data_IF_213637284569
#
_entry.id   IF_213637284569
#
_cell.length_a   1.000
_cell.length_b   1.000
_cell.length_c   1.000
_cell.angle_alpha   90.00
_cell.angle_beta   90.00
_cell.angle_gamma   90.00
#
_symmetry.space_group_name_H-M   'P 1'
#
loop_
_entity.id
_entity.type
_entity.pdbx_description
1 polymer ?
#
# COMPACT_ATOMS: atom_id res chain seq x y z
N UNK A 1 -8.61 -4.08 -11.59
CA UNK A 1 -7.85 -3.82 -11.37
C UNK A 1 -6.49 -4.39 -10.27
N UNK A 2 -5.61 -4.05 -10.33
CA UNK A 2 -4.41 -4.25 -9.49
C UNK A 2 -4.10 -3.15 -8.74
N UNK A 3 -4.42 -2.66 -7.69
CA UNK A 3 -3.71 -1.19 -7.15
C UNK A 3 -2.52 -1.87 -5.81
N UNK A 4 -1.95 -0.70 -5.86
CA UNK A 4 -0.95 -0.64 -4.82
C UNK A 4 -0.91 1.04 -4.10
N UNK A 5 -1.33 0.64 -3.08
CA UNK A 5 -0.86 2.30 -2.77
C UNK A 5 0.28 2.51 -1.34
N UNK A 6 0.93 3.28 -1.73
CA UNK A 6 1.89 3.43 -0.62
C UNK A 6 1.67 5.33 -0.28
N UNK A 7 2.68 5.08 1.02
CA UNK A 7 2.56 6.69 1.54
C UNK A 7 3.12 6.58 2.78
N UNK A 8 3.70 7.48 3.59
CA UNK A 8 3.99 7.37 4.85
C UNK A 8 3.03 7.27 5.81
N UNK A 9 3.15 6.28 7.14
CA UNK A 9 2.14 6.56 8.33
C UNK A 9 1.83 7.81 8.52
N UNK A 10 0.19 7.65 8.71
CA UNK A 10 -0.38 8.66 8.68
C UNK A 10 -0.67 9.50 7.72
N UNK A 11 -0.53 8.87 6.47
CA UNK A 11 -0.99 9.29 5.19
C UNK A 11 -2.09 9.65 4.42
N UNK A 12 -2.95 8.51 5.01
CA UNK A 12 -4.12 8.10 5.16
C UNK A 12 -4.28 6.67 4.39
N UNK A 13 -3.69 6.18 3.81
CA UNK A 13 -3.81 5.06 2.87
C UNK A 13 -4.70 4.11 3.50
N UNK A 14 -5.08 3.73 4.65
CA UNK A 14 -6.08 2.39 4.76
C UNK A 14 -7.52 3.49 4.91
N UNK A 15 -7.37 4.36 5.14
CA UNK A 15 -8.89 5.07 4.59
C UNK A 15 -9.34 5.62 3.78
N UNK A 16 -7.94 5.65 2.86
CA UNK A 16 -8.63 6.01 1.60
C UNK A 16 -8.48 4.28 0.77
N UNK A 17 -8.24 3.65 1.05
CA UNK A 17 -8.11 2.28 0.30
C UNK A 17 -9.54 1.80 0.47
N UNK A 18 -10.43 1.69 1.69
CA UNK A 18 -11.67 1.49 2.30
C UNK A 18 -12.73 2.56 1.19
N UNK A 19 -12.20 3.64 1.22
CA UNK A 19 -13.31 4.64 0.44
C UNK A 19 -12.82 4.40 -1.59
N UNK A 20 -11.67 4.00 -1.83
CA UNK A 20 -11.54 3.26 -3.13
C UNK A 20 -12.30 1.91 -3.39
N UNK A 21 -12.13 1.48 -2.48
CA UNK A 21 -13.32 0.14 -2.32
C UNK A 21 -14.64 0.02 -2.51
N UNK A 22 -15.28 1.19 -1.69
CA UNK A 22 -16.70 1.36 -1.96
C UNK A 22 -16.91 2.21 -3.30
N UNK A 23 -16.47 3.13 -4.05
CA UNK A 23 -16.17 3.54 -5.03
C UNK A 23 -16.38 2.58 -6.21
N UNK A 24 -15.07 1.76 -5.66
CA UNK A 24 -15.71 0.19 -6.83
C UNK A 24 -16.64 -0.30 -6.90
N UNK A 25 -17.19 -0.87 -5.75
CA UNK A 25 -18.92 -1.20 -5.89
C UNK A 25 -19.64 -0.24 -6.28
N UNK A 26 -20.13 0.96 -6.12
CA UNK A 26 -21.04 1.64 -6.55
C UNK A 26 -20.92 1.95 -8.12
N UNK A 27 -19.28 2.07 -8.38
CA UNK A 27 -19.30 2.53 -9.69
C UNK A 27 -18.59 1.19 -11.06
N UNK A 28 -18.33 0.18 -10.14
CA UNK A 28 -17.59 -0.63 -11.34
C UNK A 28 -18.65 -1.83 -11.12
N UNK A 29 -19.44 -1.77 -10.22
CA UNK A 29 -20.12 -3.14 -9.71
C UNK A 29 -19.34 -4.37 -9.43
N UNK A 30 -18.14 -3.96 -8.78
CA UNK A 30 -17.07 -5.29 -8.40
C UNK A 30 -16.47 -4.93 -7.14
N UNK A 31 -15.25 -5.43 -6.64
CA UNK A 31 -14.65 -5.12 -5.05
C UNK A 31 -13.79 -5.88 -5.35
N UNK A 32 -12.27 -4.93 -4.06
CA UNK A 32 -11.64 -5.95 -3.40
C UNK A 32 -12.43 -7.01 -2.63
N UNK A 33 -12.28 -7.92 -2.98
CA UNK A 33 -12.40 -9.25 -1.89
C UNK A 33 -11.58 -9.02 -0.52
N UNK A 34 -10.46 -8.42 -0.59
CA UNK A 34 -9.68 -7.84 0.69
C UNK A 34 -8.84 -7.37 0.51
N UNK A 35 -8.57 -6.37 1.41
CA UNK A 35 -7.23 -5.10 1.67
C UNK A 35 -6.19 -5.40 2.05
N UNK A 36 -4.94 -6.07 1.34
CA UNK A 36 -3.77 -6.42 2.02
C UNK A 36 -2.86 -5.47 2.07
N UNK A 37 -3.20 -5.05 3.83
CA UNK A 37 -2.41 -4.40 4.28
C UNK A 37 -1.39 -4.60 5.37
N UNK A 38 -1.18 -5.86 5.41
CA UNK A 38 -0.66 -6.92 6.56
C UNK A 38 0.71 -7.33 6.01
N UNK A 39 1.35 -5.93 5.43
CA UNK A 39 2.99 -5.67 5.80
C UNK A 39 3.23 -4.76 6.56
N UNK A 40 2.59 -4.38 6.92
CA UNK A 40 2.56 -3.10 8.32
C UNK A 40 3.34 -3.74 9.62
N UNK A 41 4.30 -4.16 9.58
CA UNK A 41 4.94 -4.21 11.08
C UNK A 41 4.25 -3.14 12.28
N UNK A 42 4.37 -3.62 13.66
CA UNK A 42 4.01 -4.84 13.90
C UNK A 42 2.97 -5.29 14.49
N UNK A 43 1.72 -4.39 13.35
CA UNK A 43 0.37 -4.55 13.59
C UNK A 43 -0.05 -5.32 11.79
N UNK A 44 0.51 -6.32 11.56
CA UNK A 44 0.53 -6.87 10.49
C UNK A 44 -1.10 -7.48 10.05
N UNK A 45 -2.07 -7.03 10.40
CA UNK A 45 -3.72 -7.15 10.56
C UNK A 45 -3.89 -8.62 9.51
N UNK A 46 -3.70 -9.96 9.84
CA UNK A 46 -3.08 -10.65 9.10
C UNK A 46 -4.94 -11.78 8.30
N UNK A 47 -4.65 -12.87 7.26
CA UNK A 47 -5.77 -12.99 7.18
C UNK A 47 -6.48 -13.91 8.42
N UNK A 48 -7.74 -13.78 8.54
CA UNK A 48 -8.63 -14.33 9.65
C UNK A 48 -8.75 -12.75 10.83
N UNK A 49 -8.82 -13.79 12.20
CA UNK A 49 -8.78 -12.64 13.47
C UNK A 49 -7.72 -11.68 13.29
N UNK A 50 -8.10 -10.93 13.95
CA UNK A 50 -6.84 -9.98 14.37
C UNK A 50 -5.95 -10.80 15.15
N UNK A 51 -4.24 -10.19 15.58
CA UNK A 51 -3.35 -10.50 16.75
C UNK A 51 -3.78 -9.89 17.85
N UNK A 52 -3.51 -10.49 18.83
CA UNK A 52 -3.61 -10.00 20.19
C UNK A 52 -2.76 -8.86 20.87
N UNK A 53 -2.89 -8.27 21.33
CA UNK A 53 -2.11 -7.49 22.44
C UNK A 53 -0.74 -8.50 22.75
N UNK A 54 -0.51 -9.46 23.25
CA UNK A 54 0.23 -10.94 23.48
C UNK A 54 1.21 -11.28 22.21
N UNK A 55 0.19 -11.34 20.92
CA UNK A 55 0.98 -11.88 19.56
C UNK A 55 1.44 -10.58 18.82
N UNK A 56 1.24 -9.79 19.09
CA UNK A 56 1.72 -8.48 19.11
C UNK A 56 3.47 -8.43 19.25
N UNK A 57 3.47 -8.52 20.95
CA UNK A 57 4.48 -8.61 21.87
C UNK A 57 5.51 -9.59 21.70
N UNK A 58 5.05 -10.63 21.15
CA UNK A 58 5.65 -11.70 21.03
C UNK A 58 6.67 -11.94 19.19
N UNK A 59 5.29 -11.19 18.64
CA UNK A 59 6.05 -10.72 17.07
C UNK A 59 7.46 -9.95 17.29
N UNK A 60 7.52 -8.76 18.22
CA UNK A 60 8.30 -7.59 18.28
C UNK A 60 9.48 -8.18 19.06
N UNK A 61 9.32 -9.38 19.54
CA UNK A 61 10.75 -9.78 20.03
C UNK A 61 11.31 -11.03 19.40
N UNK A 62 10.60 -11.17 17.90
CA UNK A 62 11.30 -11.68 16.99
C UNK A 62 13.06 -11.12 16.71
N UNK A 63 13.73 -11.93 16.76
CA UNK A 63 15.17 -11.72 15.80
C UNK A 63 14.81 -10.70 14.38
N UNK A 64 15.60 -9.83 14.06
CA UNK A 64 15.82 -8.90 12.92
C UNK A 64 15.73 -10.34 11.60
N UNK A 65 16.08 -11.35 11.65
CA UNK A 65 15.99 -12.66 10.85
C UNK A 65 15.11 -13.54 10.84
N UNK A 66 14.57 -13.92 11.86
CA UNK A 66 13.36 -14.36 11.80
C UNK A 66 11.81 -13.50 11.38
N UNK A 67 12.12 -11.72 11.41
CA UNK A 67 11.52 -11.30 10.68
C UNK A 67 11.54 -11.10 9.57
N UNK A 68 12.59 -10.70 8.70
CA UNK A 68 12.76 -10.97 7.55
C UNK A 68 12.32 -12.27 6.93
N UNK A 69 12.26 -13.18 7.00
CA UNK A 69 12.20 -14.61 6.54
C UNK A 69 10.51 -14.54 6.80
N UNK A 70 9.61 -13.99 7.32
CA UNK A 70 7.98 -13.90 7.45
C UNK A 70 7.78 -13.01 6.57
N UNK A 71 8.38 -11.79 6.69
CA UNK A 71 8.23 -11.02 5.83
C UNK A 71 8.16 -11.13 4.26
N UNK A 72 9.52 -11.75 4.14
CA UNK A 72 9.93 -12.13 2.78
C UNK A 72 8.75 -13.35 2.18
N UNK A 73 8.30 -13.97 3.19
CA UNK A 73 7.09 -15.31 2.39
C UNK A 73 6.13 -14.59 2.04
N UNK A 74 5.63 -13.49 2.61
CA UNK A 74 4.64 -12.95 2.91
C UNK A 74 4.54 -11.88 1.39
N UNK A 75 5.61 -11.10 0.97
CA UNK A 75 5.58 -10.67 0.14
C UNK A 75 5.45 -11.27 -1.42
N UNK A 76 7.11 -12.55 -1.16
CA UNK A 76 5.99 -13.64 -1.99
C UNK A 76 4.57 -14.57 -2.17
N UNK A 77 4.30 -14.40 -0.98
CA UNK A 77 2.60 -15.07 -1.25
C UNK A 77 1.77 -13.69 -2.02
N UNK A 78 2.07 -12.77 -1.65
CA UNK A 78 1.19 -11.57 -2.22
C UNK A 78 1.64 -11.46 -3.69
N UNK A 79 2.61 -11.47 -3.85
CA UNK A 79 3.23 -11.66 -5.78
C UNK A 79 2.49 -12.44 -6.62
N UNK A 80 2.16 -12.11 -7.60
CA UNK A 80 1.47 -12.34 -8.97
C UNK A 80 1.89 -13.74 -9.49
N UNK A 81 1.35 -14.55 -10.31
CA UNK A 81 2.57 -15.66 -10.64
C UNK A 81 1.16 -16.51 -11.85
N UNK A 82 1.80 -17.31 -12.59
CA UNK A 82 1.45 -17.32 -14.16
C UNK A 82 0.07 -18.05 -13.96
N UNK A 83 -0.16 -19.13 -12.89
CA UNK A 83 -1.52 -19.23 -12.81
C UNK A 83 -2.55 -18.46 -11.69
N UNK A 84 -2.16 -17.34 -11.13
CA UNK A 84 -2.31 -16.58 -10.82
C UNK A 84 -3.95 -15.75 -10.98
N UNK A 85 -5.09 -15.52 -9.79
CA UNK A 85 -6.52 -15.50 -10.36
C UNK A 85 -6.42 -13.92 -10.98
N UNK A 86 -7.32 -13.99 -11.95
CA UNK A 86 -6.97 -12.47 -12.52
C UNK A 86 -8.08 -11.36 -11.25
N UNK A 87 -8.18 -11.60 -10.67
CA UNK A 87 -8.95 -11.22 -9.24
C UNK A 87 -8.24 -9.74 -9.18
N UNK A 88 -9.35 -8.53 -8.51
CA UNK A 88 -9.81 -7.81 -8.19
C UNK A 88 -8.34 -7.53 -7.31
N UNK A 89 -7.09 -6.91 -6.95
CA UNK A 89 -6.40 -6.91 -5.83
C UNK A 89 -5.92 -5.37 -5.53
N UNK A 90 -5.85 -4.82 -4.11
CA UNK A 90 -5.47 -4.22 -3.54
C UNK A 90 -4.53 -4.41 -2.49
N UNK A 91 -3.26 -3.59 -2.22
CA UNK A 91 -2.35 -3.90 -1.65
C UNK A 91 -1.67 -2.56 -0.87
N UNK A 92 -1.97 -2.31 0.48
CA UNK A 92 -1.48 -1.19 1.13
C UNK A 92 -0.11 -1.21 1.35
N UNK A 93 1.13 -0.73 1.05
CA UNK A 93 2.77 -0.98 1.45
C UNK A 93 3.67 -1.64 0.74
N UNK A 94 2.92 -2.98 0.60
CA UNK A 94 3.22 -4.31 0.07
C UNK A 94 4.81 -3.97 0.38
N UNK A 95 5.38 -4.23 -0.95
CA UNK A 95 7.29 -4.06 -1.10
C UNK A 95 7.93 -3.14 -0.89
N UNK A 96 6.84 -1.82 -1.30
CA UNK A 96 8.08 -0.47 -0.66
C UNK A 96 7.56 -0.59 0.65
N UNK A 97 6.77 -0.50 1.64
CA UNK A 97 7.27 -0.76 3.01
C UNK A 97 8.54 -1.05 3.53
N UNK A 98 8.75 -2.24 3.01
CA UNK A 98 10.10 -2.96 3.40
C UNK A 98 11.22 -2.36 3.01
N UNK A 99 11.28 -1.63 1.39
CA UNK A 99 12.12 -0.69 1.02
C UNK A 99 12.58 0.30 1.68
N UNK A 100 11.47 0.87 2.58
CA UNK A 100 11.77 2.30 3.01
C UNK A 100 11.82 2.13 4.82
N UNK A 101 10.76 0.91 5.43
CA UNK A 101 11.28 0.92 6.78
C UNK A 101 12.20 -0.18 7.24
N UNK A 102 12.43 -1.33 6.82
CA UNK A 102 13.42 -2.70 6.59
C UNK A 102 14.80 -2.29 7.30
N UNK A 103 15.40 -1.88 6.27
CA UNK A 103 16.68 -1.50 6.80
C UNK A 103 16.83 -0.26 7.60
N UNK A 104 15.42 0.57 7.74
CA UNK A 104 16.09 2.02 9.14
C UNK A 104 15.34 1.17 10.15
N UNK A 105 14.63 0.39 10.54
CA UNK A 105 13.79 0.50 12.03
C UNK A 105 13.93 -1.14 12.31
N UNK A 106 13.94 -2.16 11.17
CA UNK A 106 13.59 -3.43 11.55
C UNK A 106 14.93 -4.64 11.78
N UNK A 107 15.70 -3.54 11.06
CA UNK A 107 17.14 -4.27 11.55
C UNK A 107 18.08 -5.31 9.92
N UNK A 108 17.43 -5.37 9.15
CA UNK A 108 17.31 -6.19 7.87
C UNK A 108 17.47 -5.73 6.81
N UNK A 109 17.81 -5.95 5.62
CA UNK A 109 17.59 -6.21 4.03
C UNK A 109 18.37 -4.97 3.47
N UNK A 110 19.31 -4.34 4.57
CA UNK A 110 19.99 -3.32 3.93
C UNK A 110 21.04 -3.81 2.98
N UNK A 111 21.35 -2.58 2.31
CA UNK A 111 22.37 -2.66 0.82
C UNK A 111 23.29 -3.61 0.95
N UNK A 112 23.24 -4.63 -0.25
CA UNK A 112 24.82 -5.61 0.00
C UNK A 112 24.54 -6.65 1.22
N UNK A 113 23.50 -7.17 1.82
CA UNK A 113 23.22 -7.47 3.10
C UNK A 113 22.49 -8.73 2.13
N UNK A 114 22.79 -9.42 3.18
CA UNK A 114 21.53 -10.99 2.30
C UNK A 114 20.08 -10.70 3.14
N UNK A 115 19.03 -10.49 1.88
CA UNK A 115 17.82 -10.27 1.80
C UNK A 115 17.99 -8.74 1.91
N UNK A 116 18.68 -8.50 0.75
CA UNK A 116 18.93 -7.08 0.16
C UNK A 116 17.61 -6.45 -0.41
N UNK A 117 16.76 -5.32 0.38
CA UNK A 117 15.52 -5.26 -0.07
C UNK A 117 15.25 -4.39 -1.49
N UNK A 118 16.34 -4.05 -1.71
CA UNK A 118 16.66 -3.63 -3.00
C UNK A 118 17.08 -4.40 -4.22
N UNK A 119 16.97 -5.58 -3.94
CA UNK A 119 17.55 -6.77 -5.14
C UNK A 119 15.96 -7.25 -5.07
N UNK A 120 15.54 -7.57 -3.81
CA UNK A 120 14.10 -8.88 -3.55
C UNK A 120 12.90 -7.96 -4.05
N UNK A 121 13.05 -6.38 -3.71
CA UNK A 121 12.05 -5.68 -4.38
C UNK A 121 12.04 -5.10 -5.76
N UNK A 122 12.92 -5.57 -6.43
CA UNK A 122 13.35 -5.24 -7.82
C UNK A 122 12.61 -6.53 -8.53
N UNK A 123 12.74 -7.46 -8.39
CA UNK A 123 12.38 -8.94 -8.50
C UNK A 123 10.82 -9.34 -8.30
N UNK A 124 10.30 -8.92 -7.24
CA UNK A 124 9.13 -8.56 -6.92
C UNK A 124 7.92 -7.82 -7.84
N UNK A 125 8.89 -6.57 -8.15
CA UNK A 125 8.06 -5.48 -8.95
C UNK A 125 8.34 -6.06 -10.65
N UNK A 126 9.47 -6.42 -11.08
CA UNK A 126 9.44 -7.65 -12.59
C UNK A 126 8.62 -8.35 -12.44
N UNK A 127 8.06 -9.26 -11.44
CA UNK A 127 7.25 -10.39 -11.82
C UNK A 127 5.76 -9.78 -11.64
N UNK A 128 5.69 -8.94 -10.84
CA UNK A 128 4.29 -7.87 -11.01
C UNK A 128 4.09 -7.29 -12.10
N UNK A 129 5.05 -7.03 -12.99
CA UNK A 129 4.48 -6.34 -14.59
C UNK A 129 4.76 -7.70 -15.64
N UNK A 130 5.64 -8.65 -14.81
CA UNK A 130 4.97 -9.61 -16.04
C UNK A 130 3.76 -10.43 -16.07
N UNK A 131 3.10 -10.66 -14.80
CA UNK A 131 1.83 -10.87 -14.90
C UNK A 131 0.83 -9.92 -14.12
N UNK A 132 1.08 -8.71 -13.71
CA UNK A 132 -0.13 -7.88 -13.81
C UNK A 132 0.94 -6.65 -14.62
N UNK A 133 0.81 -6.23 -15.93
CA UNK A 133 0.68 -5.21 -16.42
C UNK A 133 0.45 -3.97 -16.37
N UNK A 134 -1.38 -4.59 -15.78
CA UNK A 134 -2.65 -3.55 -15.71
C UNK A 134 -2.01 -2.63 -13.86
N UNK A 135 -0.91 -3.02 -13.04
CA UNK A 135 -0.46 -2.52 -11.64
C UNK A 135 -0.69 -1.20 -12.11
N UNK A 136 -1.53 -0.70 -11.48
CA UNK A 136 -1.66 0.72 -11.17
C UNK A 136 -0.90 1.01 -9.31
N UNK A 137 0.01 2.44 -9.44
CA UNK A 137 0.65 2.32 -7.90
C UNK A 137 -0.02 3.74 -7.46
N UNK A 138 -0.28 3.75 -6.75
CA UNK A 138 -1.02 5.33 -5.72
C UNK A 138 -0.08 5.65 -4.75
N UNK A 139 0.70 6.91 -4.96
CA UNK A 139 1.36 7.72 -3.66
C UNK A 139 0.47 8.05 -2.84
N UNK A 140 -0.10 8.02 -1.62
CA UNK A 140 -0.78 8.67 -0.88
C UNK A 140 0.15 9.79 -0.17
N UNK A 141 -0.28 10.76 -0.32
CA UNK A 141 0.67 11.95 0.02
C UNK A 141 0.15 13.10 1.39
N UNK A 142 0.95 13.53 2.54
CA UNK A 142 0.48 14.37 3.20
C UNK A 142 1.76 15.57 3.81
N UNK A 143 1.11 16.39 3.83
CA UNK A 143 2.19 17.36 4.67
C UNK A 143 2.87 17.56 6.06
N UNK A 144 4.27 17.18 5.98
CA UNK A 144 4.63 16.63 7.19
C UNK A 144 4.39 17.09 8.44
N UNK A 145 3.86 18.54 8.56
CA UNK A 145 3.19 19.25 10.05
C UNK A 145 1.58 18.51 9.81
N UNK A 146 0.87 18.17 8.51
CA UNK A 146 -0.12 17.37 8.79
C UNK A 146 -0.36 16.12 9.53
N UNK A 147 1.07 15.33 9.15
CA UNK A 147 1.46 14.39 9.77
C UNK A 147 1.74 13.98 11.18
N UNK A 148 2.06 15.06 11.50
CA UNK A 148 2.64 15.33 12.96
C UNK A 148 1.47 15.30 13.80
N UNK A 149 0.77 16.21 13.07
CA UNK A 149 -0.69 17.01 14.10
C UNK A 149 -1.51 15.57 13.85
N UNK A 150 -1.63 14.67 12.95
CA UNK A 150 -2.29 13.20 13.03
C UNK A 150 -1.57 12.64 14.40
N UNK A 151 -0.62 12.50 14.38
CA UNK A 151 0.24 11.62 15.02
C UNK A 151 -0.04 11.81 16.48
N UNK A 152 -0.33 13.25 16.96
CA UNK A 152 -0.46 13.89 18.04
C UNK A 152 -1.95 13.20 18.56
N UNK A 153 -3.14 14.01 17.37
CA UNK A 153 -4.16 14.02 17.55
C UNK A 153 -4.16 12.24 17.78
N UNK A 154 -4.25 11.06 17.25
CA UNK A 154 -5.00 10.12 16.97
C UNK A 154 -3.53 8.93 17.26
N UNK A 155 -2.66 8.83 18.23
CA UNK A 155 -1.66 8.04 17.97
C UNK A 155 -1.66 6.66 18.36
N UNK A 156 -0.93 5.91 16.85
CA UNK A 156 -1.03 4.08 16.91
C UNK A 156 -0.91 3.51 17.59
N UNK A 157 -1.00 2.49 17.96
CA UNK A 157 -0.77 1.65 19.26
C UNK A 157 0.76 1.34 18.94
N UNK A 158 1.24 1.02 17.94
CA UNK A 158 2.40 0.49 17.13
C UNK A 158 3.03 1.25 17.05
N UNK A 159 3.24 2.71 16.77
CA UNK A 159 3.92 3.31 16.07
C UNK A 159 5.59 2.83 15.64
N UNK A 160 5.70 2.97 13.93
CA UNK A 160 6.71 2.40 13.59
C UNK A 160 7.66 3.50 13.34
N UNK A 161 6.99 5.34 12.35
CA UNK A 161 7.54 6.48 12.16
C UNK A 161 8.07 6.99 13.40
N UNK A 162 9.49 7.67 14.46
CA UNK A 162 9.30 8.31 14.97
C UNK A 162 9.10 9.84 13.96
N UNK A 163 8.46 11.00 15.41
CA UNK A 163 7.97 12.30 14.75
C UNK A 163 9.28 13.09 14.18
N UNK A 164 10.26 12.68 14.76
CA UNK A 164 11.40 13.24 14.23
C UNK A 164 11.87 12.71 12.60
N UNK A 165 11.49 11.51 11.97
CA UNK A 165 11.72 11.04 10.72
C UNK A 165 10.33 11.47 9.65
N UNK A 166 10.37 12.05 10.33
CA UNK A 166 9.31 12.20 9.23
C UNK A 166 9.13 12.65 8.04
N UNK A 167 9.91 14.05 7.37
CA UNK A 167 10.43 14.68 6.16
C UNK A 167 11.12 13.25 5.74
N UNK A 168 11.84 12.52 6.19
CA UNK A 168 12.32 11.73 5.56
C UNK A 168 11.64 10.24 5.35
N UNK A 169 11.29 10.03 5.70
CA UNK A 169 10.10 8.70 5.40
C UNK A 169 8.91 9.08 4.78
N UNK A 170 8.72 10.33 4.54
CA UNK A 170 7.96 10.63 3.01
C UNK A 170 8.96 11.03 1.96
N UNK A 171 10.33 11.96 2.12
CA UNK A 171 11.20 11.79 0.69
C UNK A 171 11.22 10.74 0.76
N UNK A 172 11.66 9.35 1.12
CA UNK A 172 11.94 8.09 1.10
C UNK A 172 10.41 7.41 -0.08
N UNK A 173 9.07 7.51 0.75
CA UNK A 173 8.36 7.27 -0.46
C UNK A 173 8.66 7.72 -1.71
N UNK A 174 8.27 8.93 -2.11
CA UNK A 174 8.15 9.90 -3.27
C UNK A 174 9.60 9.40 -3.79
N UNK A 175 10.73 8.79 -3.22
CA UNK A 175 12.04 8.29 -4.07
C UNK A 175 11.65 7.00 -4.43
N UNK A 176 11.24 5.99 -3.66
CA UNK A 176 10.67 4.71 -4.76
C UNK A 176 9.54 4.43 -5.30
N UNK A 177 8.68 5.47 -5.01
CA UNK A 177 7.61 5.85 -6.24
C UNK A 177 7.81 6.16 -7.44
N UNK A 178 9.02 7.22 -7.60
CA UNK A 178 9.64 7.52 -8.98
C UNK A 178 10.89 6.29 -9.43
N UNK A 179 11.51 5.53 -8.54
CA UNK A 179 12.40 4.61 -8.73
C UNK A 179 11.36 3.43 -9.54
N UNK A 180 10.05 3.46 -9.65
CA UNK A 180 9.33 2.06 -9.62
C UNK A 180 9.21 1.92 -11.37
N UNK A 181 9.41 0.76 -11.57
CA UNK A 181 9.07 0.01 -12.77
C UNK A 181 7.95 0.83 -13.34
N UNK A 182 7.23 0.67 -12.11
CA UNK A 182 5.59 0.79 -12.73
C UNK A 182 4.92 1.65 -12.85
N UNK A 183 4.61 1.95 -14.32
CA UNK A 183 4.29 2.98 -15.20
C UNK A 183 2.75 3.62 -15.07
N UNK A 184 2.06 3.06 -15.01
CA UNK A 184 0.87 3.26 -14.23
C UNK A 184 0.86 4.21 -12.96
N UNK A 185 0.47 5.39 -13.04
CA UNK A 185 1.24 5.79 -11.41
C UNK A 185 0.54 7.53 -11.48
N UNK A 186 -0.03 7.60 -10.17
CA UNK A 186 -0.45 8.92 -9.58
C UNK A 186 -0.21 9.02 -8.13
N UNK A 187 -0.19 10.37 -7.55
CA UNK A 187 -0.17 11.02 -6.51
C UNK A 187 -1.99 11.00 -5.97
N UNK A 188 -2.05 11.44 -5.05
CA UNK A 188 -3.13 11.68 -3.83
C UNK A 188 -3.02 12.68 -2.94
N UNK A 189 -3.20 13.86 -2.75
CA UNK A 189 -2.38 14.55 -1.65
C UNK A 189 -3.87 14.65 -0.49
N UNK A 190 -3.95 14.54 0.59
CA UNK A 190 -4.83 14.06 1.54
C UNK A 190 -4.32 15.14 3.17
N UNK A 191 -3.73 15.98 2.40
CA UNK A 191 -3.58 17.20 3.74
C UNK A 191 -4.06 17.82 4.04
N UNK A 192 -4.93 18.43 2.97
CA UNK A 192 -6.25 19.13 3.11
C UNK A 192 -7.95 18.66 2.91
N UNK A 193 -7.81 17.68 1.72
CA UNK A 193 -8.80 17.00 1.33
C UNK A 193 -9.39 16.29 1.88
N UNK A 194 -10.88 15.94 2.00
CA UNK A 194 -11.66 15.33 2.93
C UNK A 194 -11.91 13.65 2.01
N UNK A 195 -12.08 12.41 2.75
CA UNK A 195 -12.01 11.18 1.83
C UNK A 195 -12.87 11.04 1.04
N UNK A 196 -13.80 12.12 1.06
CA UNK A 196 -14.77 12.16 -0.29
C UNK A 196 -14.11 12.83 -1.55
N UNK A 197 -13.37 13.85 -1.17
CA UNK A 197 -12.29 14.33 -2.09
C UNK A 197 -11.77 13.72 -2.52
N UNK A 198 -10.86 13.18 -1.87
CA UNK A 198 -9.90 12.69 -2.56
C UNK A 198 -10.55 11.38 -3.35
N UNK A 199 -11.09 10.67 -2.91
CA UNK A 199 -11.92 9.33 -3.67
C UNK A 199 -12.32 10.02 -4.96
N UNK A 200 -13.37 11.08 -5.18
CA UNK A 200 -13.50 11.79 -6.03
C UNK A 200 -11.80 11.66 -6.79
N UNK A 201 -11.17 12.67 -6.74
CA UNK A 201 -10.03 12.45 -7.18
C UNK A 201 -9.44 11.03 -8.03
N UNK A 202 -9.30 10.41 -6.96
CA UNK A 202 -8.80 8.52 -7.43
C UNK A 202 -9.68 8.18 -9.04
N UNK A 203 -11.24 8.75 -8.49
CA UNK A 203 -12.25 8.22 -9.27
C UNK A 203 -11.87 8.82 -10.91
N UNK A 204 -11.41 10.14 -10.71
CA UNK A 204 -10.70 10.80 -12.06
C UNK A 204 -9.31 10.28 -12.54
N UNK A 205 -8.73 10.11 -11.84
CA UNK A 205 -6.96 9.58 -12.10
C UNK A 205 -6.82 8.19 -12.57
N UNK A 206 -8.12 7.13 -11.96
CA UNK A 206 -7.72 5.90 -12.35
C UNK A 206 -8.52 5.25 -13.84
N UNK A 207 -9.09 6.81 -14.31
CA UNK A 207 -9.87 6.08 -15.43
C UNK A 207 -8.68 5.99 -16.37
N UNK A 208 -7.89 6.55 -16.69
CA UNK A 208 -6.87 6.52 -18.28
C UNK A 208 -6.63 4.73 -18.12
N UNK A 209 -6.67 4.15 -17.40
CA UNK A 209 -6.02 2.91 -16.78
C UNK A 209 -7.08 1.55 -16.55
N UNK A 210 -8.41 2.03 -16.54
CA UNK A 210 -9.30 1.31 -16.52
C UNK A 210 -9.23 0.27 -18.12
N UNK A 211 -9.54 -0.83 -17.93
CA UNK A 211 -10.07 -1.53 -19.10
C UNK A 211 -11.48 -1.27 -19.77
N UNK A 212 -11.33 -1.56 -21.29
CA UNK A 212 -12.51 -1.80 -22.07
C UNK A 212 -14.20 -1.36 -20.67
N UNK A 213 -14.05 -2.82 -20.24
CA UNK A 213 -14.92 -3.90 -19.47
C UNK A 213 -15.33 -2.58 -18.37
N UNK A 214 -14.08 -2.01 -17.68
CA UNK A 214 -14.40 -1.44 -16.81
C UNK A 214 -15.16 0.00 -17.07
N UNK A 215 -14.33 0.66 -17.69
CA UNK A 215 -15.04 2.01 -18.51
C UNK A 215 -16.65 1.99 -18.79
N UNK A 216 -17.15 0.75 -19.47
CA UNK A 216 -18.14 0.25 -19.67
C UNK A 216 -19.05 -0.07 -18.70
N UNK A 217 -18.36 -0.21 -17.50
CA UNK A 217 -19.44 -0.28 -16.01
C UNK A 217 -19.69 0.95 -15.49
N UNK A 218 -18.47 1.50 -15.72
CA UNK A 218 -18.58 3.07 -15.53
C UNK A 218 -19.76 4.15 -15.87
N UNK A 219 -19.48 4.22 -17.24
CA UNK A 219 -20.80 4.78 -18.05
C UNK A 219 -21.62 3.95 -18.02
N UNK A 220 -22.14 3.11 -17.70
CA UNK A 220 -23.53 2.11 -17.69
C UNK A 220 -24.04 2.62 -15.79
N UNK A 221 -23.10 3.03 -15.16
CA UNK A 221 -23.86 2.95 -13.91
C UNK A 221 -24.07 4.58 -13.45
N UNK A 222 -23.34 5.24 -14.09
CA UNK A 222 -23.18 6.89 -14.21
C UNK A 222 -24.71 7.13 -15.25
N UNK A 223 -24.96 6.49 -15.93
CA UNK A 223 -26.30 6.93 -16.83
C UNK A 223 -27.73 6.67 -16.20
N UNK A 224 -27.23 5.26 -14.73
CA UNK A 224 -28.42 5.24 -14.13
C UNK A 224 -28.68 6.25 -12.99
N UNK A 225 -27.84 6.86 -12.25
CA UNK A 225 -28.02 7.76 -11.54
C UNK A 225 -28.32 9.31 -11.95
N UNK A 226 -28.38 9.49 -13.26
CA UNK A 226 -28.63 10.95 -13.42
C UNK A 226 -30.09 10.54 -14.36
#
# INVERSE_FOLDING_TARGET
MYLILIGCEYAGTTTLAHAINDWTKENLGTEFKLIHDHYKLPDTKPHGPELTPDDIAAFQQLSPRLTEVIQRHNLYYHTPWASGSNENFMGIGLYFEELVYAPKYYGYGGRGQDGDRTVISRNLEQRILQFRPDAVLILVEAAPDVIRQRMAESPHPYPVVPEADVEQIIQRFEEEYDHSLIRQKFKLDTSTASVAETAAEFAASIQPYLSESELLRLALRQGKAG
#
